data_IF_272542863655
#
_entry.id   IF_272542863655
#
_cell.length_a   1.000
_cell.length_b   1.000
_cell.length_c   1.000
_cell.angle_alpha   90.00
_cell.angle_beta   90.00
_cell.angle_gamma   90.00
#
_symmetry.space_group_name_H-M   'P 1'
#
loop_
_entity.id
_entity.type
_entity.pdbx_description
1 polymer ?
#
# COMPACT_ATOMS: atom_id res chain seq x y z
N UNK A 1 10.98 -31.40 39.66
CA UNK A 1 11.21 -31.34 37.89
C UNK A 1 10.80 -30.24 37.63
N UNK A 2 11.20 -28.91 37.81
CA UNK A 2 12.09 -28.25 37.61
C UNK A 2 12.78 -28.13 35.93
N UNK A 3 13.36 -26.78 35.57
CA UNK A 3 13.69 -26.93 34.42
C UNK A 3 13.54 -26.79 33.14
N UNK A 4 12.74 -25.88 32.31
CA UNK A 4 13.63 -24.14 31.78
C UNK A 4 12.72 -23.87 30.39
N UNK A 5 12.20 -22.34 30.93
CA UNK A 5 13.17 -21.12 30.78
C UNK A 5 12.34 -20.29 31.32
N UNK A 6 12.53 -19.50 32.65
CA UNK A 6 12.42 -18.46 33.06
C UNK A 6 14.08 -17.99 32.88
N UNK A 7 13.81 -17.01 31.56
CA UNK A 7 15.25 -16.12 31.82
C UNK A 7 14.76 -15.18 30.84
N UNK A 8 14.19 -13.80 30.79
CA UNK A 8 14.62 -12.81 30.20
C UNK A 8 14.76 -12.90 28.66
N UNK A 9 13.79 -12.93 27.89
CA UNK A 9 13.26 -12.66 26.58
C UNK A 9 15.10 -10.64 26.40
N UNK A 10 15.60 -10.95 25.77
CA UNK A 10 16.23 -9.21 25.77
C UNK A 10 14.83 -8.52 26.07
N UNK A 11 14.81 -6.90 26.38
CA UNK A 11 13.91 -5.92 26.87
C UNK A 11 13.49 -5.49 25.20
N UNK A 12 13.41 -6.50 24.19
CA UNK A 12 12.57 -5.95 22.70
C UNK A 12 11.01 -5.57 22.80
N UNK A 13 10.56 -6.51 24.00
CA UNK A 13 9.34 -6.22 24.13
C UNK A 13 8.37 -5.22 24.55
N UNK A 14 9.10 -4.53 24.81
CA UNK A 14 8.56 -2.92 25.33
C UNK A 14 8.29 -2.26 24.34
N UNK A 15 7.07 -3.26 23.96
CA UNK A 15 6.28 -2.20 22.51
C UNK A 15 7.27 -1.88 21.49
N UNK A 16 6.56 -2.73 20.07
CA UNK A 16 6.83 -1.55 19.22
C UNK A 16 6.18 -0.08 19.14
N UNK A 17 6.99 0.79 18.92
CA UNK A 17 6.46 2.17 19.47
C UNK A 17 6.41 2.48 17.99
N UNK A 18 4.83 2.23 17.80
CA UNK A 18 3.68 2.90 17.32
C UNK A 18 4.18 4.02 16.59
N UNK A 19 5.16 4.38 15.64
CA UNK A 19 5.52 5.86 15.48
C UNK A 19 4.62 7.18 14.70
N UNK A 20 3.63 7.04 15.19
CA UNK A 20 2.12 7.54 15.39
C UNK A 20 2.54 7.87 16.62
N UNK A 21 3.67 9.68 16.71
CA UNK A 21 3.51 10.04 17.72
C UNK A 21 2.17 11.20 17.35
N UNK A 22 1.12 10.88 17.86
CA UNK A 22 -0.22 11.66 18.06
C UNK A 22 0.20 12.32 19.73
N UNK A 23 1.57 13.63 19.52
CA UNK A 23 1.68 14.34 20.25
C UNK A 23 0.18 15.07 19.84
N UNK A 24 0.10 16.50 20.81
CA UNK A 24 -1.38 17.34 20.85
C UNK A 24 -0.55 18.60 19.71
N UNK A 25 0.62 18.22 19.21
CA UNK A 25 1.27 18.72 17.87
C UNK A 25 0.90 17.88 17.09
N UNK A 26 0.33 17.50 15.70
CA UNK A 26 0.37 16.71 14.45
C UNK A 26 2.10 16.42 13.84
N UNK A 27 2.36 15.46 14.81
CA UNK A 27 3.60 14.39 14.02
C UNK A 27 3.62 13.29 13.56
N UNK A 28 3.71 14.03 11.74
CA UNK A 28 3.98 12.68 10.62
C UNK A 28 5.54 12.72 10.53
N UNK A 29 6.61 11.94 10.99
CA UNK A 29 8.03 11.76 11.33
C UNK A 29 8.07 12.10 9.86
N UNK A 30 7.93 11.31 8.91
CA UNK A 30 7.97 11.00 7.38
C UNK A 30 7.73 12.22 6.77
N UNK A 31 6.74 12.83 7.33
CA UNK A 31 6.70 14.37 6.52
C UNK A 31 7.40 15.53 6.78
N UNK A 32 7.88 15.53 7.88
CA UNK A 32 8.99 16.39 8.76
C UNK A 32 9.96 16.30 8.39
N UNK A 33 10.73 14.86 8.29
CA UNK A 33 12.04 14.79 7.54
C UNK A 33 12.11 14.50 6.00
N UNK A 34 10.61 14.70 5.49
CA UNK A 34 10.64 15.22 3.86
C UNK A 34 10.77 16.60 3.75
N UNK A 35 10.22 17.66 4.69
CA UNK A 35 10.12 18.96 4.96
C UNK A 35 11.24 19.40 4.86
N UNK A 36 11.96 18.74 6.25
CA UNK A 36 13.72 19.25 6.84
C UNK A 36 14.95 18.92 5.11
N UNK A 37 14.47 18.20 4.64
CA UNK A 37 15.86 17.92 3.71
C UNK A 37 16.17 16.34 4.17
N UNK A 38 15.68 15.78 4.91
CA UNK A 38 16.90 15.04 5.63
C UNK A 38 16.46 13.41 4.98
N UNK A 39 17.14 13.45 3.73
CA UNK A 39 17.11 12.57 2.67
C UNK A 39 17.54 11.26 3.62
N UNK A 40 18.40 10.98 4.38
CA UNK A 40 18.64 9.75 5.27
C UNK A 40 17.69 9.14 5.99
N UNK A 41 17.42 9.93 6.74
CA UNK A 41 16.20 9.60 7.98
C UNK A 41 14.65 9.66 6.88
N UNK A 42 14.60 9.92 5.87
CA UNK A 42 13.28 9.29 4.76
C UNK A 42 13.80 7.88 4.75
N UNK A 43 15.13 7.75 4.05
CA UNK A 43 15.08 6.30 3.53
C UNK A 43 14.95 5.26 5.01
N UNK A 44 15.52 5.93 5.95
CA UNK A 44 15.11 4.74 7.05
C UNK A 44 13.68 4.67 7.12
N UNK A 45 13.44 5.65 7.38
CA UNK A 45 11.46 5.46 7.76
C UNK A 45 10.42 4.60 6.51
N UNK A 46 11.34 5.03 5.14
CA UNK A 46 10.68 4.38 4.06
C UNK A 46 11.17 2.39 4.74
N UNK A 47 12.46 2.49 4.50
CA UNK A 47 12.78 0.88 5.16
C UNK A 47 11.86 0.32 6.36
N UNK A 48 11.62 1.30 7.03
CA UNK A 48 10.77 0.70 8.31
C UNK A 48 9.25 0.61 8.30
N UNK A 49 9.23 1.09 6.61
CA UNK A 49 7.45 0.37 6.18
C UNK A 49 6.47 1.92 6.34
N UNK A 50 6.81 2.88 7.21
CA UNK A 50 6.00 4.48 7.60
C UNK A 50 4.68 3.98 5.92
N UNK A 51 3.55 4.72 6.41
CA UNK A 51 2.93 5.32 5.76
C UNK A 51 3.43 6.42 4.88
N UNK A 52 3.74 6.58 3.07
CA UNK A 52 4.39 7.30 2.70
C UNK A 52 3.15 8.56 2.61
N UNK A 53 1.83 8.10 2.76
CA UNK A 53 0.56 9.17 2.26
C UNK A 53 0.09 9.61 3.57
N UNK A 54 0.86 9.08 4.40
CA UNK A 54 0.67 10.27 5.69
C UNK A 54 0.43 12.04 5.44
N UNK A 55 -0.95 12.22 5.90
CA UNK A 55 -0.92 13.45 5.46
C UNK A 55 -0.68 14.50 6.93
N UNK A 56 0.46 15.31 6.62
CA UNK A 56 0.31 16.66 7.65
C UNK A 56 -0.41 17.41 7.91
N UNK A 57 0.22 18.40 8.50
CA UNK A 57 -0.32 19.77 8.50
C UNK A 57 -1.34 20.17 6.30
N UNK A 58 -2.27 20.83 6.53
CA UNK A 58 -2.59 21.38 5.14
C UNK A 58 -3.11 20.29 4.16
N UNK A 59 -2.77 18.73 4.93
CA UNK A 59 -3.60 17.84 4.02
C UNK A 59 -2.15 17.28 3.47
N UNK A 60 -0.55 17.58 3.58
CA UNK A 60 0.45 16.97 2.86
C UNK A 60 0.76 16.29 3.04
N UNK A 61 1.35 15.43 2.14
CA UNK A 61 1.97 14.26 2.38
C UNK A 61 3.41 14.35 2.29
N UNK A 62 4.52 13.31 2.72
CA UNK A 62 6.04 13.76 2.65
C UNK A 62 6.23 14.44 1.18
N UNK A 63 5.56 13.71 -0.28
CA UNK A 63 5.96 13.62 -1.38
C UNK A 63 6.16 15.42 -1.80
N UNK A 64 4.55 15.87 -1.54
CA UNK A 64 4.10 17.27 -1.31
C UNK A 64 5.10 18.41 -1.03
N UNK A 65 5.60 18.00 0.48
CA UNK A 65 6.84 18.68 1.05
C UNK A 65 7.96 18.74 0.45
N UNK A 66 8.19 17.08 -0.08
CA UNK A 66 9.88 16.95 -0.69
C UNK A 66 9.75 18.00 -2.03
N UNK A 67 8.44 17.92 -2.76
CA UNK A 67 8.25 18.59 -3.96
C UNK A 67 8.20 20.36 -3.85
N UNK A 68 7.39 20.44 -2.59
CA UNK A 68 7.21 21.85 -2.18
C UNK A 68 8.75 22.97 -2.03
N UNK A 69 9.53 21.81 -1.13
CA UNK A 69 11.03 22.37 -1.04
C UNK A 69 12.13 21.96 -1.90
N UNK A 70 11.92 21.00 -3.21
CA UNK A 70 12.65 21.00 -4.37
C UNK A 70 13.31 19.95 -3.84
N UNK A 71 13.47 19.00 -2.92
CA UNK A 71 14.35 17.58 -2.68
C UNK A 71 14.21 16.76 -3.30
N UNK A 72 14.77 16.55 -4.71
CA UNK A 72 14.54 15.94 -5.67
C UNK A 72 14.68 14.87 -5.86
N UNK A 73 15.96 14.21 -4.44
CA UNK A 73 16.56 12.94 -4.07
C UNK A 73 15.13 12.07 -3.06
N UNK A 74 14.96 13.22 -2.33
CA UNK A 74 13.17 12.63 -1.87
C UNK A 74 12.33 12.46 -2.79
N UNK A 75 11.73 13.31 -3.78
CA UNK A 75 10.99 13.12 -4.07
C UNK A 75 11.06 11.41 -5.18
N UNK A 76 12.25 11.36 -5.50
CA UNK A 76 12.51 10.10 -6.38
C UNK A 76 11.99 8.64 -5.23
N UNK A 77 12.99 9.28 -4.44
CA UNK A 77 13.02 8.30 -3.32
C UNK A 77 11.48 7.38 -3.05
N UNK A 78 10.78 8.73 -2.57
CA UNK A 78 9.00 8.33 -2.38
C UNK A 78 8.47 7.93 -3.75
N UNK A 79 8.69 8.24 -4.83
CA UNK A 79 7.70 7.93 -5.80
C UNK A 79 7.86 6.68 -6.01
N UNK A 80 9.81 6.23 -6.19
CA UNK A 80 9.83 4.97 -6.29
C UNK A 80 9.53 3.97 -5.36
N UNK A 81 9.52 4.30 -4.13
CA UNK A 81 8.84 3.45 -2.81
C UNK A 81 6.87 3.03 -2.47
N UNK A 82 6.94 3.78 -4.13
CA UNK A 82 5.33 3.91 -4.26
C UNK A 82 4.59 4.69 -3.50
N UNK A 83 4.91 5.76 -3.03
CA UNK A 83 3.93 7.14 -2.86
C UNK A 83 2.97 7.31 -3.60
N UNK A 84 1.79 7.68 -3.11
CA UNK A 84 0.59 7.90 -4.42
C UNK A 84 0.66 9.36 -4.46
N UNK A 85 0.82 9.09 -6.09
CA UNK A 85 0.97 10.70 -6.99
C UNK A 85 -0.03 11.44 -6.82
N UNK A 86 -1.81 10.55 -6.63
CA UNK A 86 -2.97 11.34 -6.72
C UNK A 86 -3.53 12.06 -5.58
N UNK A 87 -2.62 11.97 -4.71
CA UNK A 87 -3.26 12.60 -3.44
C UNK A 87 -3.10 13.76 -3.47
N UNK A 88 -4.30 14.75 -3.00
CA UNK A 88 -4.27 16.32 -3.34
C UNK A 88 -4.32 16.75 -2.07
N UNK A 89 -3.52 17.65 -1.72
CA UNK A 89 -3.27 18.46 -0.75
C UNK A 89 -4.80 19.41 0.05
N UNK A 90 -5.18 20.57 0.73
CA UNK A 90 -6.43 21.27 1.24
C UNK A 90 -6.39 22.51 0.31
N UNK A 91 -5.28 22.19 -0.65
CA UNK A 91 -5.75 23.51 -2.16
C UNK A 91 -5.96 22.31 -3.31
N UNK A 92 -6.08 21.11 -2.96
CA UNK A 92 -6.65 20.25 -3.89
C UNK A 92 -5.44 20.32 -5.07
N UNK A 93 -4.35 20.57 -4.59
CA UNK A 93 -3.32 20.37 -5.53
C UNK A 93 -2.47 18.88 -5.25
N UNK A 94 -2.48 18.14 -6.19
CA UNK A 94 -1.41 16.89 -5.88
C UNK A 94 0.13 17.47 -6.41
N UNK A 95 1.37 16.68 -5.64
CA UNK A 95 2.81 17.47 -5.27
C UNK A 95 3.16 17.19 -7.40
N UNK A 96 2.70 16.95 -8.10
CA UNK A 96 3.01 17.39 -9.67
C UNK A 96 2.88 18.50 -9.80
N UNK A 97 1.07 18.86 -9.36
CA UNK A 97 0.53 20.34 -9.55
C UNK A 97 1.17 21.38 -9.10
N UNK A 98 2.03 21.16 -7.58
CA UNK A 98 2.72 22.02 -6.99
C UNK A 98 3.89 22.02 -7.30
N UNK A 99 4.91 21.15 -8.11
CA UNK A 99 6.04 21.37 -8.66
C UNK A 99 6.05 22.24 -9.37
N UNK A 100 4.69 22.33 -10.54
CA UNK A 100 4.40 22.82 -11.58
C UNK A 100 3.89 24.88 -10.98
N UNK A 101 3.30 24.82 -10.04
CA UNK A 101 3.12 26.48 -9.34
C UNK A 101 4.51 26.84 -8.86
N UNK A 102 5.31 25.64 -8.80
CA UNK A 102 7.03 26.30 -7.69
C UNK A 102 7.99 26.49 -8.90
N UNK A 103 7.50 26.28 -10.51
CA UNK A 103 8.07 26.50 -11.73
C UNK A 103 9.48 25.71 -11.03
N UNK A 104 8.88 24.27 -10.48
CA UNK A 104 10.67 23.48 -10.46
C UNK A 104 10.16 22.36 -11.41
N UNK A 105 10.94 22.58 -12.91
CA UNK A 105 11.00 22.44 -14.21
C UNK A 105 11.61 20.89 -14.29
N UNK A 106 12.67 21.05 -12.95
CA UNK A 106 13.55 19.31 -12.74
C UNK A 106 12.73 18.02 -12.40
N UNK A 107 11.85 18.97 -11.35
CA UNK A 107 10.99 17.90 -10.63
C UNK A 107 9.54 17.49 -11.59
N UNK A 108 9.33 18.55 -12.07
CA UNK A 108 7.34 18.42 -13.56
C UNK A 108 8.00 17.53 -14.16
N UNK A 109 9.41 17.31 -15.00
CA UNK A 109 10.01 16.61 -16.20
C UNK A 109 10.21 15.41 -15.77
N UNK A 110 10.57 15.00 -14.09
CA UNK A 110 10.80 13.61 -13.63
C UNK A 110 9.18 12.68 -13.30
N UNK A 111 8.76 13.77 -12.61
CA UNK A 111 7.44 13.27 -12.28
C UNK A 111 6.52 13.26 -13.83
N UNK A 112 6.36 13.67 -14.65
CA UNK A 112 5.58 13.66 -15.73
C UNK A 112 6.11 12.54 -16.41
N UNK A 113 7.26 11.92 -16.81
CA UNK A 113 7.61 11.12 -17.46
C UNK A 113 7.71 9.95 -16.58
N UNK A 114 7.75 10.18 -15.06
CA UNK A 114 7.29 8.50 -14.37
C UNK A 114 5.90 7.90 -14.92
N UNK A 115 5.13 9.03 -14.44
CA UNK A 115 3.78 8.58 -14.75
C UNK A 115 3.27 8.46 -16.68
N UNK A 116 4.50 8.96 -17.24
CA UNK A 116 3.59 8.54 -18.54
C UNK A 116 4.08 7.06 -18.69
N UNK A 117 5.29 6.63 -18.39
CA UNK A 117 5.87 5.36 -18.29
C UNK A 117 5.43 4.42 -17.40
N UNK A 118 4.46 5.19 -16.55
CA UNK A 118 3.82 3.91 -15.22
C UNK A 118 2.07 4.66 -15.52
N UNK A 119 1.30 4.51 -16.54
CA UNK A 119 0.05 4.78 -16.31
C UNK A 119 -0.68 4.09 -15.69
N UNK A 120 -1.78 4.81 -14.81
CA UNK A 120 -2.95 3.78 -14.85
C UNK A 120 -3.62 3.32 -15.82
N UNK A 121 -3.80 1.83 -16.39
CA UNK A 121 -4.29 1.42 -17.52
C UNK A 121 -5.92 1.69 -17.26
N UNK A 122 -6.34 1.80 -18.62
CA UNK A 122 -7.92 2.27 -19.64
C UNK A 122 -8.35 0.44 -18.65
N UNK A 123 -9.57 1.16 -18.53
CA UNK A 123 -10.43 -0.64 -18.01
C UNK A 123 -10.97 -1.14 -18.87
N UNK A 124 -10.97 -0.73 -20.39
CA UNK A 124 -11.27 -1.08 -21.25
C UNK A 124 -10.33 -2.21 -22.10
N UNK A 125 -9.05 -1.75 -21.66
CA UNK A 125 -7.93 -2.29 -21.93
C UNK A 125 -7.73 -3.67 -20.65
N UNK A 126 -7.40 -3.26 -20.00
CA UNK A 126 -8.21 -4.60 -19.05
C UNK A 126 -9.26 -5.35 -19.37
N UNK A 127 -10.45 -4.83 -20.04
CA UNK A 127 -11.49 -6.10 -20.32
C UNK A 127 -10.62 -6.83 -21.24
N UNK A 128 -9.73 -6.59 -22.07
CA UNK A 128 -9.23 -7.20 -23.17
C UNK A 128 -8.23 -7.99 -23.09
N UNK A 129 -7.81 -7.76 -21.83
CA UNK A 129 -6.52 -8.54 -20.75
C UNK A 129 -6.78 -9.46 -20.38
N UNK A 130 -8.54 -9.38 -19.98
CA UNK A 130 -8.93 -10.35 -18.73
C UNK A 130 -9.85 -10.86 -19.66
N UNK A 131 -10.81 -10.34 -19.53
CA UNK A 131 -12.32 -10.47 -19.89
C UNK A 131 -11.88 -11.78 -21.38
N UNK A 132 -11.40 -11.37 -22.42
CA UNK A 132 -10.96 -12.24 -23.45
C UNK A 132 -10.82 -14.04 -23.19
N UNK A 133 -10.38 -14.17 -22.10
CA UNK A 133 -9.13 -15.29 -21.64
C UNK A 133 -10.55 -16.52 -19.99
N UNK A 134 -10.69 -15.60 -19.83
CA UNK A 134 -11.21 -15.30 -18.42
C UNK A 134 -12.84 -15.03 -18.27
N UNK A 135 -13.33 -14.55 -18.32
CA UNK A 135 -14.68 -13.53 -18.01
C UNK A 135 -15.51 -13.70 -19.90
N UNK A 136 -15.22 -14.43 -20.58
CA UNK A 136 -16.49 -14.30 -21.75
C UNK A 136 -16.57 -12.92 -22.57
N UNK A 137 -15.59 -11.92 -22.38
CA UNK A 137 -15.05 -11.36 -23.84
C UNK A 137 -15.79 -9.84 -23.84
N UNK A 138 -16.39 -9.59 -23.64
CA UNK A 138 -17.54 -8.81 -23.35
C UNK A 138 -17.36 -7.21 -22.85
N UNK A 139 -17.41 -7.64 -21.69
CA UNK A 139 -17.97 -7.04 -20.37
C UNK A 139 -17.01 -7.27 -19.32
N UNK A 140 -15.74 -6.88 -18.63
CA UNK A 140 -15.52 -7.29 -16.75
C UNK A 140 -16.24 -6.27 -16.34
N UNK A 141 -17.40 -7.04 -15.84
CA UNK A 141 -17.94 -7.18 -14.43
C UNK A 141 -16.79 -6.92 -13.34
N UNK A 142 -16.83 -5.79 -12.40
CA UNK A 142 -16.23 -5.93 -11.55
C UNK A 142 -15.92 -6.66 -10.17
N UNK A 143 -17.21 -7.46 -10.39
CA UNK A 143 -17.68 -8.52 -9.70
C UNK A 143 -17.77 -9.71 -10.36
N UNK A 144 -17.30 -9.99 -11.81
CA UNK A 144 -16.82 -11.00 -12.69
C UNK A 144 -16.08 -11.99 -11.58
N UNK A 145 -16.31 -13.31 -12.16
CA UNK A 145 -15.39 -14.61 -11.68
C UNK A 145 -14.89 -15.62 -12.47
N UNK A 146 -14.23 -16.27 -12.26
CA UNK A 146 -13.45 -17.36 -13.32
C UNK A 146 -13.80 -18.52 -12.72
N UNK A 147 -14.32 -19.48 -13.36
CA UNK A 147 -14.35 -20.50 -13.45
C UNK A 147 -14.44 -21.52 -12.23
N UNK A 148 -12.88 -20.61 -11.46
CA UNK A 148 -12.22 -21.43 -9.88
C UNK A 148 -13.02 -20.12 -9.26
N UNK A 149 -14.29 -19.10 -9.29
CA UNK A 149 -13.90 -18.48 -8.50
C UNK A 149 -13.66 -17.06 -8.43
N UNK A 150 -12.40 -17.08 -8.51
CA UNK A 150 -11.60 -15.94 -8.49
C UNK A 150 -12.27 -14.48 -9.53
N UNK A 151 -12.49 -13.60 -8.34
CA UNK A 151 -12.12 -12.25 -8.69
C UNK A 151 -11.50 -11.41 -9.63
N UNK A 152 -11.70 -10.43 -10.34
CA UNK A 152 -10.77 -9.68 -10.97
C UNK A 152 -9.19 -9.30 -10.52
N UNK A 153 -9.54 -8.92 -9.22
CA UNK A 153 -8.27 -8.66 -8.02
C UNK A 153 -7.63 -9.52 -7.66
N UNK A 154 -8.23 -10.95 -7.73
CA UNK A 154 -7.72 -12.02 -7.36
C UNK A 154 -6.67 -12.34 -8.25
N UNK A 155 -7.27 -12.42 -9.50
CA UNK A 155 -5.99 -12.71 -10.70
C UNK A 155 -5.00 -11.24 -10.87
N UNK A 156 -5.62 -9.87 -10.70
CA UNK A 156 -4.35 -8.81 -10.70
C UNK A 156 -3.23 -8.70 -9.76
N UNK A 157 -3.54 -9.66 -8.40
CA UNK A 157 -2.66 -9.93 -7.33
C UNK A 157 -1.78 -11.12 -7.59
N UNK A 158 -2.64 -11.83 -8.38
CA UNK A 158 -1.39 -13.17 -8.44
C UNK A 158 -0.68 -12.87 -9.67
N UNK A 159 -1.16 -11.95 -10.50
CA UNK A 159 -0.27 -11.49 -11.60
C UNK A 159 0.78 -10.55 -11.15
N UNK A 160 0.57 -9.55 -9.97
CA UNK A 160 1.63 -8.61 -9.76
C UNK A 160 1.43 -7.27 -10.05
N UNK A 161 0.30 -7.32 -10.49
CA UNK A 161 -0.09 -5.87 -11.36
C UNK A 161 -0.79 -4.62 -10.51
N UNK A 162 -0.04 -4.27 -10.19
CA UNK A 162 -0.33 -3.02 -8.95
C UNK A 162 -1.29 -1.81 -9.33
N UNK A 163 -1.17 -1.63 -11.11
CA UNK A 163 -1.72 -0.57 -11.32
C UNK A 163 -3.48 -1.06 -11.94
N UNK A 164 -3.20 -2.46 -12.04
CA UNK A 164 -4.21 -3.22 -12.61
C UNK A 164 -5.20 -3.33 -11.61
N UNK A 165 -4.82 -3.27 -10.56
CA UNK A 165 -5.49 -3.35 -8.94
C UNK A 165 -6.41 -2.15 -8.41
N UNK A 166 -4.95 -0.82 -8.55
CA UNK A 166 -5.75 0.50 -8.64
C UNK A 166 -6.83 0.56 -9.68
N UNK A 167 -6.81 0.43 -10.76
CA UNK A 167 -7.84 0.51 -11.53
C UNK A 167 -9.08 -0.01 -11.63
N UNK A 168 -8.97 -1.37 -11.12
CA UNK A 168 -9.85 -2.22 -10.62
C UNK A 168 -11.16 -1.61 -9.36
N UNK A 169 -10.35 -1.27 -8.54
CA UNK A 169 -10.73 -0.44 -7.24
C UNK A 169 -11.38 1.02 -7.73
N UNK A 170 -10.78 1.50 -8.61
CA UNK A 170 -11.36 2.83 -8.70
C UNK A 170 -12.69 2.51 -9.58
N UNK A 171 -12.92 1.46 -10.30
CA UNK A 171 -13.56 1.17 -11.20
C UNK A 171 -15.14 0.18 -10.19
N UNK A 172 -14.97 0.24 -8.95
CA UNK A 172 -15.52 -0.10 -8.04
C UNK A 172 -15.61 -1.75 -7.78
N UNK A 173 -14.17 -2.32 -7.95
CA UNK A 173 -14.31 -3.56 -7.38
C UNK A 173 -13.97 -3.87 -6.05
N UNK A 174 -14.84 -4.61 -5.39
CA UNK A 174 -14.54 -4.63 -4.04
C UNK A 174 -13.14 -5.54 -3.79
N UNK A 175 -12.73 -4.34 -2.82
CA UNK A 175 -11.09 -5.01 -2.42
C UNK A 175 -11.34 -6.25 -1.55
N UNK A 176 -12.51 -6.77 -0.49
CA UNK A 176 -12.69 -7.35 0.36
C UNK A 176 -13.35 -9.06 -0.26
N UNK A 177 -13.33 -8.72 -1.69
CA UNK A 177 -14.32 -9.61 -2.07
C UNK A 177 -13.59 -10.97 -1.99
N UNK A 178 -14.36 -12.19 -1.33
CA UNK A 178 -13.54 -13.05 -1.07
C UNK A 178 -13.45 -14.19 -2.64
N UNK A 179 -12.76 -15.16 -2.95
CA UNK A 179 -12.75 -16.01 -4.17
C UNK A 179 -13.44 -17.00 -3.99
N UNK A 180 -14.32 -17.42 -4.46
CA UNK A 180 -15.35 -18.43 -4.76
C UNK A 180 -15.13 -20.28 -5.14
N UNK A 181 -13.65 -20.82 -4.75
CA UNK A 181 -12.74 -21.04 -5.06
C UNK A 181 -12.86 -22.65 -3.72
N UNK A 182 -13.50 -22.68 -2.83
CA UNK A 182 -13.61 -23.11 -1.14
C UNK A 182 -12.64 -23.01 -0.34
N UNK A 183 -12.02 -22.18 -0.73
CA UNK A 183 -11.19 -21.04 0.51
C UNK A 183 -11.51 -19.86 0.72
N UNK A 184 -12.34 -19.21 0.31
CA UNK A 184 -12.69 -17.96 0.49
C UNK A 184 -11.78 -16.54 0.93
N UNK A 185 -10.43 -16.98 0.21
CA UNK A 185 -9.57 -16.54 0.42
C UNK A 185 -10.01 -14.79 -0.37
N UNK A 186 -9.62 -13.92 0.36
CA UNK A 186 -9.68 -12.16 -0.21
C UNK A 186 -8.15 -12.11 -1.51
N UNK A 187 -8.39 -10.49 -1.99
CA UNK A 187 -7.29 -10.33 -2.54
C UNK A 187 -5.96 -9.87 -1.67
N UNK A 188 -6.25 -9.67 -0.01
CA UNK A 188 -5.41 -9.49 0.58
C UNK A 188 -4.62 -10.92 1.13
N UNK A 189 -5.33 -12.04 1.30
CA UNK A 189 -4.63 -13.75 1.22
C UNK A 189 -3.85 -14.02 0.51
N UNK A 190 -4.36 -13.44 -0.93
CA UNK A 190 -3.45 -13.78 -1.66
C UNK A 190 -2.16 -13.23 -2.10
N UNK A 191 -2.04 -12.15 -1.74
CA UNK A 191 -0.73 -11.20 -1.97
C UNK A 191 0.39 -11.55 -0.81
N UNK A 192 -0.43 -12.24 0.50
CA UNK A 192 0.28 -12.82 1.54
C UNK A 192 1.00 -14.02 1.14
N UNK A 193 0.16 -14.70 0.09
CA UNK A 193 0.32 -16.42 -0.10
C UNK A 193 1.18 -16.24 -1.12
N UNK A 194 1.45 -15.44 -2.08
CA UNK A 194 2.94 -15.20 -3.12
C UNK A 194 3.71 -14.56 -2.30
N UNK A 195 3.43 -13.92 -1.08
CA UNK A 195 4.80 -13.07 -0.80
C UNK A 195 4.77 -11.85 -1.37
N UNK A 196 3.62 -11.47 -1.68
CA UNK A 196 4.27 -9.64 -2.47
C UNK A 196 3.58 -8.85 -1.04
N UNK A 197 4.92 -8.44 -1.01
CA UNK A 197 4.57 -7.31 0.02
C UNK A 197 4.46 -6.33 0.15
N UNK A 198 5.12 -5.63 -1.47
CA UNK A 198 4.26 -4.51 -1.57
C UNK A 198 2.56 -4.07 -2.61
N UNK A 199 2.51 -5.66 -2.91
CA UNK A 199 0.51 -5.68 -2.77
C UNK A 199 0.42 -6.10 -2.08
N UNK A 200 0.93 -6.58 -0.41
CA UNK A 200 -0.24 -6.57 0.39
C UNK A 200 -0.50 -5.22 1.05
N UNK A 201 0.65 -4.69 1.22
CA UNK A 201 0.90 -2.89 1.73
C UNK A 201 -0.66 -2.20 0.60
N UNK A 202 -0.43 -2.16 -0.55
CA UNK A 202 -1.31 -1.45 -1.12
C UNK A 202 -2.54 -1.77 -1.08
N UNK A 203 -2.95 -3.00 -1.40
CA UNK A 203 -4.43 -3.48 -0.67
C UNK A 203 -4.36 -2.96 0.72
N UNK A 204 -3.67 -3.16 1.50
CA UNK A 204 -4.33 -2.53 3.49
C UNK A 204 -4.43 -1.09 2.92
N UNK A 205 -3.58 -0.82 2.36
CA UNK A 205 -3.89 1.06 2.12
C UNK A 205 -4.80 1.67 1.26
N UNK A 206 -5.23 0.71 0.47
CA UNK A 206 -6.93 1.12 -0.32
C UNK A 206 -7.80 0.29 0.70
N UNK A 207 -7.44 0.11 1.82
CA UNK A 207 -8.94 -0.31 2.80
C UNK A 207 -8.83 -1.81 2.72
N UNK A 208 -8.45 -2.81 2.09
CA UNK A 208 -8.68 -4.20 2.29
C UNK A 208 -8.74 -4.61 4.16
N UNK A 209 -9.52 -5.09 4.21
CA UNK A 209 -9.74 -5.93 5.59
C UNK A 209 -8.96 -6.80 6.19
N UNK A 210 -8.00 -6.77 7.39
CA UNK A 210 -7.22 -7.56 7.88
C UNK A 210 -7.55 -8.48 9.08
N UNK A 211 -9.00 -8.17 8.94
CA UNK A 211 -9.71 -9.16 9.88
C UNK A 211 -10.79 -10.36 9.01
N UNK A 212 -10.46 -10.61 8.14
CA UNK A 212 -11.50 -11.08 7.55
C UNK A 212 -10.92 -12.42 7.13
N UNK A 213 -11.87 -13.50 7.47
CA UNK A 213 -10.93 -14.95 7.73
C UNK A 213 -12.22 -15.49 6.50
N UNK A 214 -11.07 -16.16 5.92
CA UNK A 214 -11.36 -17.54 4.59
C UNK A 214 -12.04 -18.39 5.62
N UNK A 215 -12.38 -19.19 4.32
CA UNK A 215 -13.63 -20.55 4.70
C UNK A 215 -13.02 -21.56 5.75
N UNK A 216 -11.84 -21.56 6.07
CA UNK A 216 -11.07 -22.23 7.15
C UNK A 216 -11.06 -21.26 8.22
N UNK A 217 -11.24 -20.52 8.59
CA UNK A 217 -11.40 -19.43 9.29
C UNK A 217 -9.94 -18.83 9.50
N UNK A 218 -9.01 -18.91 8.17
CA UNK A 218 -7.70 -18.51 8.41
C UNK A 218 -7.69 -16.55 8.28
N UNK A 219 -7.35 -15.78 9.45
CA UNK A 219 -7.35 -14.04 8.85
C UNK A 219 -5.75 -14.35 7.88
N UNK A 220 -5.95 -13.23 7.15
CA UNK A 220 -4.56 -12.30 7.00
C UNK A 220 -3.44 -12.65 7.70
N UNK A 221 -3.48 -12.79 9.24
CA UNK A 221 -2.51 -12.19 10.00
C UNK A 221 -2.17 -13.95 10.03
N UNK A 222 -3.08 -15.07 9.75
CA UNK A 222 -2.64 -16.62 10.52
C UNK A 222 -2.20 -16.90 9.05
N UNK A 223 -2.27 -16.83 7.84
CA UNK A 223 -1.77 -17.19 6.84
C UNK A 223 -0.60 -16.12 6.89
N UNK A 224 -0.16 -15.61 6.88
CA UNK A 224 1.70 -15.23 7.36
C UNK A 224 1.87 -15.65 8.06
N UNK A 225 1.75 -15.71 9.17
CA UNK A 225 2.28 -16.73 10.64
C UNK A 225 2.64 -18.35 9.93
N UNK A 226 1.46 -18.91 9.20
CA UNK A 226 1.69 -20.53 8.66
C UNK A 226 2.89 -20.03 6.92
N UNK A 227 2.84 -19.09 6.46
CA UNK A 227 3.90 -18.64 5.35
C UNK A 227 5.25 -18.57 5.93
N UNK A 228 5.31 -18.23 7.16
CA UNK A 228 6.77 -17.48 8.00
C UNK A 228 7.25 -16.13 7.51
N UNK A 229 6.95 -15.79 6.76
CA UNK A 229 7.17 -14.36 6.31
C UNK A 229 7.50 -13.12 7.51
N UNK A 230 8.43 -13.09 8.48
CA UNK A 230 8.56 -12.59 9.10
C UNK A 230 8.45 -11.18 8.64
N UNK A 231 8.81 -10.44 7.73
CA UNK A 231 8.25 -9.20 7.41
C UNK A 231 6.87 -8.63 7.22
N UNK A 232 6.44 -9.57 6.41
CA UNK A 232 4.79 -9.68 6.58
C UNK A 232 4.45 -9.63 8.50
N UNK A 233 4.77 -10.39 8.74
CA UNK A 233 4.10 -10.86 10.14
C UNK A 233 4.47 -9.63 11.02
N UNK A 234 5.80 -8.47 11.25
CA UNK A 234 5.74 -7.83 12.00
C UNK A 234 4.73 -6.37 11.39
N UNK A 235 4.57 -6.46 10.14
CA UNK A 235 3.93 -5.22 8.83
C UNK A 235 2.33 -5.19 9.95
N UNK A 236 2.02 -6.29 9.37
CA UNK A 236 0.37 -6.98 9.91
C UNK A 236 0.31 -6.38 11.06
N UNK A 237 1.39 -6.74 12.39
CA UNK A 237 1.17 -6.26 13.64
C UNK A 237 0.81 -5.28 14.34
N UNK A 238 2.01 -4.37 13.44
CA UNK A 238 1.82 -3.55 13.26
C UNK A 238 1.04 -2.81 12.72
N UNK A 239 -0.08 -3.03 11.73
CA UNK A 239 -1.10 -2.39 11.55
C UNK A 239 -2.53 -2.69 12.05
N UNK A 240 -2.53 -3.50 12.69
CA UNK A 240 -3.51 -4.06 13.26
C UNK A 240 -3.35 -3.22 14.50
N UNK A 241 -2.44 -2.81 15.58
CA UNK A 241 -2.08 -2.48 16.87
C UNK A 241 -2.34 -0.56 16.36
N UNK A 242 -2.54 -0.30 15.21
CA UNK A 242 -2.81 1.19 14.72
C UNK A 242 -4.57 1.01 14.13
N UNK A 243 -5.16 0.34 13.99
CA UNK A 243 -7.05 0.12 13.57
C UNK A 243 -7.46 0.37 14.73
N UNK A 244 -7.20 -0.47 15.73
CA UNK A 244 -7.87 -0.95 16.72
C UNK A 244 -7.78 0.17 18.12
N UNK A 245 -7.17 1.14 17.89
CA UNK A 245 -7.61 2.55 18.36
C UNK A 245 -7.97 3.64 17.74
#
# INVERSE_FOLDING_TARGET
MEGFYSDELPDFFSKPKNYHFKSKLNYYPITQAAFLGETEVVSNLIKLGVDLDARGDLGRTALHEAVSNGYFDIVKLLVESGADLTIKDEFGKTALELAEVHQNYKIVEWLSHYRDHNPIPDFSVLINIYGKRYFGGEIIDTDARTELGEGVLHIAVRKRRQLDVRCFIQHGADINAKANNGFDFTPLHYSIGIGDFDMMKLLLKLGADIYLESEMGYSPMDLAILMGDKRIIFYLYGYISHVSE
#
